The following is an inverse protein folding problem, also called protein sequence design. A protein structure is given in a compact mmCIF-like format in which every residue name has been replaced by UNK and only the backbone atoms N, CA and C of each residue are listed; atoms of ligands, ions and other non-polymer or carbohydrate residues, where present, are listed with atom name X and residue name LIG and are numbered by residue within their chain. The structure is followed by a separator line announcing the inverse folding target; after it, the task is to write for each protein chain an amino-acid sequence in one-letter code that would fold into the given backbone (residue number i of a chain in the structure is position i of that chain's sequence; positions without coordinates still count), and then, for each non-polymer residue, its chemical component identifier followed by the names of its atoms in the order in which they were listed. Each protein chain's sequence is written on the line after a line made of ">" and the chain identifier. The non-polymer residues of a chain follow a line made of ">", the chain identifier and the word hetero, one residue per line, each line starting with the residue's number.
data_IF_013814341187
#
_entry.id   IF_013814341187
#
_cell.length_a   1.000
_cell.length_b   1.000
_cell.length_c   1.000
_cell.angle_alpha   90.00
_cell.angle_beta   90.00
_cell.angle_gamma   90.00
#
_symmetry.space_group_name_H-M   'P 1'
#
loop_
_entity.id
_entity.type
_entity.pdbx_description
1 polymer ?
#
# COMPACT_ATOMS: atom_id res chain seq x y z
N UNK A 1 -9.96 -7.72 5.18
CA UNK A 1 -9.15 -8.44 5.74
C UNK A 1 -9.69 -9.05 6.99
N UNK A 2 -10.89 -8.36 7.27
CA UNK A 2 -11.79 -9.11 8.83
C UNK A 2 -12.20 -10.73 8.22
N UNK A 3 -12.84 -10.87 6.61
CA UNK A 3 -12.87 -12.08 6.66
C UNK A 3 -11.84 -13.06 6.78
N UNK A 4 -10.55 -12.65 7.01
CA UNK A 4 -9.28 -13.23 7.25
C UNK A 4 -8.29 -13.19 8.16
N UNK A 5 -8.56 -12.78 9.65
CA UNK A 5 -8.38 -12.12 10.44
C UNK A 5 -9.42 -12.30 11.66
N UNK A 6 -9.47 -13.05 12.33
CA UNK A 6 -10.76 -13.03 13.75
C UNK A 6 -10.58 -11.72 14.55
N UNK A 7 -9.17 -11.77 14.71
CA UNK A 7 -8.84 -10.12 15.86
C UNK A 7 -9.35 -8.82 14.92
N UNK A 8 -9.17 -8.97 13.87
CA UNK A 8 -9.28 -7.36 13.30
C UNK A 8 -10.90 -7.83 12.60
N UNK A 9 -11.27 -9.08 12.45
CA UNK A 9 -13.22 -8.80 12.49
C UNK A 9 -13.72 -8.41 13.51
N UNK A 10 -13.23 -9.07 14.73
CA UNK A 10 -13.79 -8.80 15.91
C UNK A 10 -13.61 -7.14 16.70
N UNK A 11 -12.63 -6.54 16.14
CA UNK A 11 -12.47 -5.13 16.68
C UNK A 11 -11.32 -5.62 17.59
N UNK A 12 -10.86 -6.53 17.81
CA UNK A 12 -9.66 -6.87 19.37
C UNK A 12 -8.48 -5.94 19.22
N UNK A 13 -8.05 -5.94 17.68
CA UNK A 13 -6.76 -4.98 17.30
C UNK A 13 -7.45 -4.31 16.25
N UNK A 14 -7.16 -2.83 16.06
CA UNK A 14 -7.07 -2.04 15.39
C UNK A 14 -6.27 -2.03 14.02
N UNK A 15 -4.57 -2.29 14.63
CA UNK A 15 -3.31 -2.48 13.78
C UNK A 15 -3.04 -3.90 13.96
N UNK A 16 -2.73 -4.39 12.52
CA UNK A 16 -2.13 -5.53 13.03
C UNK A 16 -0.84 -5.66 13.88
N UNK A 17 0.11 -4.16 14.25
CA UNK A 17 1.39 -4.17 14.93
C UNK A 17 0.75 -4.31 16.53
N UNK A 18 -0.45 -4.14 16.71
CA UNK A 18 -1.16 -4.32 17.98
C UNK A 18 -1.31 -5.42 18.58
N UNK A 19 -1.05 -6.70 17.47
CA UNK A 19 -1.15 -8.20 18.38
C UNK A 19 0.26 -9.06 18.05
N UNK A 20 -0.11 -10.00 19.05
CA UNK A 20 1.30 -10.28 19.62
C UNK A 20 1.99 -11.43 18.42
N UNK A 21 1.17 -11.84 17.23
CA UNK A 21 1.89 -12.40 16.04
C UNK A 21 2.19 -11.39 15.12
N UNK A 22 2.25 -10.04 15.30
CA UNK A 22 2.82 -9.57 14.35
C UNK A 22 4.27 -9.61 14.67
N UNK A 23 5.07 -9.49 13.32
CA UNK A 23 4.23 -9.87 11.71
C UNK A 23 3.77 -11.02 11.61
N UNK A 24 2.55 -11.40 11.41
CA UNK A 24 1.95 -12.99 11.34
C UNK A 24 1.89 -13.15 9.79
N UNK A 25 2.06 -14.87 9.42
CA UNK A 25 2.66 -15.60 8.41
C UNK A 25 1.48 -15.11 7.26
N UNK A 26 0.46 -14.83 7.52
CA UNK A 26 -0.52 -13.93 6.48
C UNK A 26 -0.02 -12.84 6.09
N UNK A 27 0.17 -11.58 6.84
CA UNK A 27 0.89 -10.15 6.82
C UNK A 27 2.01 -10.19 5.77
N UNK A 28 2.99 -11.34 6.44
CA UNK A 28 4.35 -11.49 5.75
C UNK A 28 4.09 -11.95 4.33
N UNK A 29 3.41 -12.27 3.87
CA UNK A 29 2.91 -13.05 2.26
C UNK A 29 2.18 -12.00 1.76
N UNK A 30 1.20 -11.11 2.31
CA UNK A 30 0.61 -9.78 1.39
C UNK A 30 1.79 -8.83 1.38
N UNK A 31 2.37 -8.73 2.07
CA UNK A 31 3.64 -7.62 2.44
C UNK A 31 4.78 -8.16 1.27
N UNK A 32 5.12 -9.20 0.96
CA UNK A 32 6.20 -9.88 0.12
C UNK A 32 5.38 -9.74 -1.20
N UNK A 33 4.24 -9.62 -1.45
CA UNK A 33 3.76 -10.14 -2.70
C UNK A 33 3.77 -8.23 -3.11
N UNK A 34 3.25 -7.41 -2.39
CA UNK A 34 3.48 -5.77 -2.29
C UNK A 34 4.66 -5.60 -2.39
N UNK A 35 5.44 -5.77 -2.41
CA UNK A 35 6.88 -4.99 -2.11
C UNK A 35 7.69 -5.65 -3.73
N UNK A 36 7.08 -7.23 -3.56
CA UNK A 36 7.73 -7.55 -5.08
C UNK A 36 6.65 -7.22 -6.71
N UNK A 37 6.00 -6.17 -6.25
CA UNK A 37 4.80 -6.29 -7.81
C UNK A 37 4.44 -4.45 -7.61
N UNK A 38 4.37 -3.66 -6.50
CA UNK A 38 4.09 -2.56 -5.97
C UNK A 38 4.92 -1.72 -5.50
N UNK A 39 6.41 -2.07 -5.33
CA UNK A 39 6.93 -1.31 -4.46
C UNK A 39 7.08 -0.34 -3.34
N UNK A 40 6.28 -1.42 -2.57
CA UNK A 40 5.24 -0.56 -1.13
C UNK A 40 5.41 -1.68 0.08
N UNK A 41 5.87 -1.16 1.15
CA UNK A 41 5.47 -3.01 2.01
C UNK A 41 4.43 -2.46 2.85
N UNK A 42 3.94 -3.42 3.67
CA UNK A 42 2.70 -3.20 4.57
C UNK A 42 3.27 -3.42 5.72
N UNK A 43 4.43 -4.00 5.81
CA UNK A 43 4.69 -4.04 7.63
C UNK A 43 5.89 -2.77 7.90
N UNK A 44 6.57 -2.48 6.57
CA UNK A 44 6.91 -0.78 6.87
C UNK A 44 5.96 0.22 7.02
N UNK A 45 4.97 0.32 6.43
CA UNK A 45 3.98 0.86 6.77
C UNK A 45 3.22 1.28 8.30
N UNK A 46 3.09 -0.24 8.40
CA UNK A 46 2.89 -0.27 10.31
C UNK A 46 3.45 0.13 10.95
N UNK A 47 4.73 -0.59 10.89
CA UNK A 47 5.79 -0.12 11.27
C UNK A 47 6.06 1.61 11.51
N UNK A 48 5.96 2.45 10.71
CA UNK A 48 5.81 3.76 10.07
C UNK A 48 4.80 4.22 11.11
N UNK A 49 3.55 3.59 10.89
CA UNK A 49 2.39 4.24 11.98
C UNK A 49 2.51 4.00 13.23
N UNK A 50 3.31 2.94 13.89
CA UNK A 50 3.38 2.31 15.56
C UNK A 50 4.37 3.23 15.64
N UNK A 51 5.25 3.84 14.74
CA UNK A 51 6.68 4.93 15.75
C UNK A 51 6.61 6.35 15.42
N UNK A 52 5.94 6.83 14.37
CA UNK A 52 5.60 8.42 13.80
C UNK A 52 3.94 8.62 14.28
N UNK A 53 3.04 7.56 14.16
CA UNK A 53 1.68 7.84 14.39
C UNK A 53 1.23 8.11 12.44
N UNK A 54 -0.01 7.84 12.95
CA UNK A 54 -1.45 8.18 11.73
C UNK A 54 -1.27 9.36 10.81
N UNK A 55 -1.18 10.70 11.43
CA UNK A 55 -0.77 11.65 10.82
C UNK A 55 0.46 11.67 9.85
N UNK A 56 1.64 11.49 10.48
CA UNK A 56 2.89 11.93 9.83
C UNK A 56 3.17 10.55 8.74
N UNK A 57 2.51 9.42 9.28
CA UNK A 57 2.62 8.31 7.51
C UNK A 57 1.58 8.90 6.65
N UNK A 58 0.59 9.73 6.96
CA UNK A 58 -0.66 10.16 6.17
C UNK A 58 0.61 11.12 4.90
N UNK A 59 0.58 11.97 5.83
CA UNK A 59 1.94 13.36 4.98
C UNK A 59 3.00 12.77 4.47
N UNK A 60 3.92 11.41 5.11
CA UNK A 60 4.38 11.10 4.03
C UNK A 60 3.86 10.57 2.46
N UNK A 61 3.25 9.94 3.02
CA UNK A 61 2.45 9.03 2.04
C UNK A 61 1.95 9.91 0.73
N UNK A 62 1.34 11.12 1.48
CA UNK A 62 0.76 12.19 0.26
C UNK A 62 1.88 12.59 -0.67
N UNK A 63 3.24 12.75 0.06
CA UNK A 63 4.96 13.46 -0.69
C UNK A 63 4.90 12.14 -1.70
N UNK A 64 5.01 10.68 -1.05
CA UNK A 64 5.72 9.99 -1.97
C UNK A 64 4.76 9.31 -3.02
N UNK A 65 3.35 9.46 -2.73
CA UNK A 65 2.13 9.30 -4.09
C UNK A 65 1.66 10.48 -4.43
N UNK A 66 2.61 11.50 -4.43
CA UNK A 66 2.10 12.88 -5.54
C UNK A 66 2.50 12.74 -6.93
N UNK A 67 1.83 12.90 -7.76
CA UNK A 67 2.34 13.04 -8.83
C UNK A 67 3.11 14.33 -9.31
N UNK A 68 4.69 14.55 -9.95
CA UNK A 68 5.09 15.67 -10.10
C UNK A 68 4.59 16.57 -11.22
N UNK A 69 3.54 16.04 -12.17
CA UNK A 69 3.37 16.99 -13.22
C UNK A 69 1.98 17.84 -12.59
N UNK A 70 0.94 17.36 -12.11
CA UNK A 70 0.09 17.61 -11.69
C UNK A 70 -0.57 18.21 -10.02
N UNK A 71 0.17 16.87 -9.30
CA UNK A 71 0.04 17.09 -7.76
C UNK A 71 -1.43 16.05 -7.51
N UNK A 72 -1.82 15.15 -8.83
CA UNK A 72 -2.86 14.26 -8.28
C UNK A 72 -2.01 12.76 -7.54
N UNK A 73 -2.87 12.06 -7.34
CA UNK A 73 -2.14 10.78 -6.88
C UNK A 73 -1.41 9.46 -7.67
N UNK A 74 -0.43 9.38 -7.70
CA UNK A 74 0.03 8.18 -8.64
C UNK A 74 -0.70 6.22 -7.51
N UNK A 75 -1.17 5.50 -8.31
CA UNK A 75 -1.74 4.41 -7.69
C UNK A 75 -0.23 3.47 -7.94
N UNK A 76 -0.53 3.14 -6.53
CA UNK A 76 0.79 1.67 -6.37
C UNK A 76 0.76 0.84 -6.76
N UNK A 77 -0.14 0.15 -7.46
CA UNK A 77 -0.63 -1.02 -8.26
C UNK A 77 -0.33 -1.12 -9.60
N UNK A 78 -0.49 0.22 -10.40
CA UNK A 78 0.52 0.10 -11.65
C UNK A 78 1.48 1.38 -11.71
N UNK A 79 1.11 2.12 -10.87
CA UNK A 79 2.57 3.38 -10.78
C UNK A 79 2.23 4.95 -12.28
N UNK A 80 1.13 4.73 -12.07
CA UNK A 80 0.45 5.76 -13.18
C UNK A 80 -0.39 6.98 -12.19
N UNK A 81 -0.39 7.98 -12.56
CA UNK A 81 -1.17 9.25 -12.24
C UNK A 81 -2.17 8.99 -13.53
N UNK A 82 -3.97 8.30 -13.04
CA UNK A 82 -4.98 8.57 -14.17
C UNK A 82 -5.50 9.83 -14.51
N UNK A 83 -4.71 10.61 -13.47
CA UNK A 83 -5.12 12.36 -14.62
C UNK A 83 -4.08 12.50 -16.17
N UNK A 84 -3.08 12.53 -15.64
CA UNK A 84 -1.84 12.26 -16.73
C UNK A 84 -1.83 10.97 -17.74
N UNK A 85 -1.96 9.92 -17.25
CA UNK A 85 -1.45 8.55 -17.96
C UNK A 85 -2.79 7.87 -18.26
N UNK A 86 -3.30 8.86 -18.00
CA UNK A 86 -5.45 7.55 -18.59
C UNK A 86 -5.08 6.82 -19.84
N UNK A 87 -4.65 7.46 -20.85
CA UNK A 87 -4.28 6.39 -22.29
C UNK A 87 -3.15 5.39 -22.44
N UNK A 88 -2.43 5.43 -21.74
CA UNK A 88 -1.02 4.34 -21.30
C UNK A 88 -1.82 3.14 -20.34
N UNK A 89 -2.65 3.70 -19.65
CA UNK A 89 -3.85 2.95 -18.88
C UNK A 89 -4.60 2.44 -19.63
N UNK A 90 -5.49 3.42 -20.86
CA UNK A 90 -6.29 2.53 -21.45
C UNK A 90 -6.07 1.06 -22.24
N UNK A 91 -4.66 1.52 -22.89
CA UNK A 91 -3.96 0.56 -24.01
C UNK A 91 -3.62 -0.52 -23.30
N UNK A 92 -2.82 -0.62 -22.12
CA UNK A 92 -2.73 -2.20 -21.53
C UNK A 92 -3.39 -1.57 -19.94
N UNK A 93 -4.69 -2.23 -19.75
CA UNK A 93 -5.15 -2.36 -18.65
C UNK A 93 -4.43 -3.34 -17.31
N UNK A 94 -3.25 -4.24 -17.60
CA UNK A 94 -2.49 -4.80 -16.98
C UNK A 94 -1.08 -3.85 -16.78
N UNK A 95 -1.08 -2.64 -17.09
CA UNK A 95 0.41 -2.17 -17.32
C UNK A 95 1.04 -1.83 -15.47
N UNK A 96 1.50 -2.14 -15.32
CA UNK A 96 2.30 -2.06 -14.17
C UNK A 96 4.10 -1.71 -13.68
N UNK A 97 4.61 -0.11 -13.53
CA UNK A 97 5.42 0.40 -13.30
C UNK A 97 6.54 -0.02 -14.53
N UNK A 98 6.10 0.25 -15.99
CA UNK A 98 6.69 -0.32 -16.89
C UNK A 98 7.08 -1.72 -17.14
N UNK A 99 6.99 -2.52 -16.16
CA UNK A 99 7.30 -4.04 -16.08
C UNK A 99 6.62 -4.83 -17.26
N UNK A 100 7.13 -5.60 -17.54
CA UNK A 100 6.42 -6.98 -18.30
C UNK A 100 5.82 -7.86 -17.65
N UNK A 101 4.68 -7.66 -18.03
CA UNK A 101 3.42 -8.46 -17.25
C UNK A 101 3.41 -9.68 -17.53
#
# INVERSE_FOLDING_TARGET
>A
MADSCEKIGLGLVRFCFECEDYPCKRLKRLDKRYRDKYHMSMIDNLNDIRENGMDAFLQSQEEKWRCPTCGGTVCCHNGLCLSCDLDLWLKNRRYRWGEKV
#
